data_IF_793065222804
#
_entry.id   IF_793065222804
#
_cell.length_a   1.000
_cell.length_b   1.000
_cell.length_c   1.000
_cell.angle_alpha   90.00
_cell.angle_beta   90.00
_cell.angle_gamma   90.00
#
_symmetry.space_group_name_H-M   'P 1'
#
loop_
_entity.id
_entity.type
_entity.pdbx_description
1 polymer ?
#
# COMPACT_ATOMS: atom_id res chain seq x y z
N UNK A 1 7.64 -36.56 20.69
CA UNK A 1 7.78 -36.11 19.91
C UNK A 1 6.02 -35.26 19.73
N UNK A 2 5.92 -33.98 20.57
CA UNK A 2 4.80 -33.58 20.44
C UNK A 2 4.97 -32.45 19.49
N UNK A 3 2.80 -32.40 19.00
CA UNK A 3 2.51 -32.00 18.04
C UNK A 3 2.83 -30.08 18.19
N UNK A 4 3.37 -29.84 19.22
CA UNK A 4 3.59 -28.41 20.02
C UNK A 4 4.92 -28.27 19.32
N UNK A 5 5.82 -29.52 19.28
CA UNK A 5 7.55 -28.99 18.94
C UNK A 5 7.38 -28.95 17.17
N UNK A 6 6.48 -29.41 16.29
CA UNK A 6 6.29 -29.35 14.89
C UNK A 6 5.70 -28.11 14.75
N UNK A 7 4.86 -27.87 15.60
CA UNK A 7 4.27 -26.62 15.19
C UNK A 7 5.25 -25.06 15.47
N UNK A 8 5.94 -25.31 15.96
CA UNK A 8 6.83 -24.20 16.65
C UNK A 8 8.65 -24.15 15.27
N UNK A 9 8.66 -25.21 15.20
CA UNK A 9 9.65 -25.57 13.96
C UNK A 9 9.40 -24.91 12.36
N UNK A 10 7.77 -25.32 12.33
CA UNK A 10 7.32 -24.98 11.26
C UNK A 10 7.14 -23.49 11.12
N UNK A 11 6.83 -22.83 12.42
CA UNK A 11 6.57 -21.26 12.74
C UNK A 11 8.22 -20.51 11.93
N UNK A 12 9.19 -21.23 13.11
CA UNK A 12 10.44 -21.04 12.67
C UNK A 12 10.73 -20.83 11.10
N UNK A 13 10.75 -22.19 10.50
CA UNK A 13 11.24 -21.85 9.40
C UNK A 13 10.28 -20.87 8.59
N UNK A 14 9.04 -20.68 8.38
CA UNK A 14 8.10 -19.38 8.16
C UNK A 14 8.65 -18.01 8.20
N UNK A 15 9.33 -17.95 9.51
CA UNK A 15 9.72 -16.40 9.68
C UNK A 15 11.03 -16.43 8.95
N UNK A 16 11.93 -17.58 9.26
CA UNK A 16 13.58 -17.44 8.49
C UNK A 16 13.23 -17.08 6.83
N UNK A 17 12.06 -17.74 6.15
CA UNK A 17 11.73 -17.60 4.50
C UNK A 17 11.37 -16.06 4.27
N UNK A 18 10.57 -14.98 5.81
CA UNK A 18 10.09 -13.97 4.96
C UNK A 18 11.18 -12.94 4.69
N UNK A 19 10.88 -11.62 4.33
CA UNK A 19 11.72 -10.95 3.97
C UNK A 19 12.25 -10.43 5.35
N UNK A 20 13.30 -9.72 5.45
CA UNK A 20 14.15 -8.74 6.19
C UNK A 20 13.02 -7.62 6.89
N UNK A 21 12.56 -6.76 6.25
CA UNK A 21 11.57 -6.11 6.57
C UNK A 21 10.50 -6.50 7.85
N UNK A 22 9.85 -7.45 7.04
CA UNK A 22 8.90 -8.24 7.60
C UNK A 22 8.89 -8.88 8.80
N UNK A 23 10.21 -9.44 8.53
CA UNK A 23 10.69 -10.20 10.07
C UNK A 23 11.04 -8.77 11.84
N UNK A 24 12.31 -7.97 11.15
CA UNK A 24 11.83 -6.72 11.85
C UNK A 24 10.35 -6.24 12.15
N UNK A 25 9.28 -6.24 11.94
CA UNK A 25 8.24 -5.74 11.90
C UNK A 25 7.74 -6.58 12.99
N UNK A 26 8.21 -7.94 12.86
CA UNK A 26 7.13 -9.55 13.71
C UNK A 26 7.67 -9.27 14.96
N UNK A 27 9.23 -8.91 15.15
CA UNK A 27 10.46 -8.78 16.30
C UNK A 27 10.62 -7.25 16.77
N UNK A 28 9.73 -6.15 16.25
CA UNK A 28 9.90 -4.66 16.85
C UNK A 28 8.56 -4.59 17.89
N UNK A 29 9.01 -4.20 19.11
CA UNK A 29 8.17 -3.39 19.99
C UNK A 29 7.00 -2.06 19.41
N UNK A 30 7.52 -1.73 18.37
CA UNK A 30 6.53 -0.29 18.18
C UNK A 30 5.17 -0.84 17.08
N UNK A 31 5.22 -2.72 16.76
CA UNK A 31 3.97 -2.24 16.45
C UNK A 31 3.19 -2.74 17.43
N UNK A 32 3.62 -3.58 18.65
CA UNK A 32 2.71 -3.83 19.90
C UNK A 32 2.14 -2.54 20.54
N UNK A 33 3.23 -1.41 20.47
CA UNK A 33 3.28 -0.06 21.33
C UNK A 33 1.95 0.39 20.12
N UNK A 34 1.81 0.59 19.00
CA UNK A 34 1.27 1.06 17.88
C UNK A 34 -0.42 0.37 18.17
N UNK A 35 -0.14 -1.48 18.50
CA UNK A 35 -1.78 -2.00 18.21
C UNK A 35 -2.49 -1.98 19.80
N UNK A 36 -1.35 -1.27 20.91
CA UNK A 36 -2.27 -1.10 22.20
C UNK A 36 -2.61 0.51 21.95
N UNK A 37 -2.13 1.57 21.24
CA UNK A 37 -2.55 2.55 21.01
C UNK A 37 -3.98 2.79 20.52
N UNK A 38 -4.10 1.49 19.38
CA UNK A 38 -5.37 1.43 18.56
C UNK A 38 -6.58 1.14 19.49
N UNK A 39 -6.69 0.11 20.13
CA UNK A 39 -7.31 -0.70 21.06
C UNK A 39 -7.66 0.28 22.17
N UNK A 40 -6.45 0.88 22.90
CA UNK A 40 -7.01 1.84 23.31
C UNK A 40 -8.24 3.70 22.38
N UNK A 41 -7.42 4.02 21.57
CA UNK A 41 -8.58 4.74 20.19
C UNK A 41 -9.83 4.30 20.43
N UNK A 42 -9.92 2.95 19.90
CA UNK A 42 -11.56 2.41 19.47
C UNK A 42 -12.53 1.29 20.91
N UNK A 43 -11.49 1.53 22.12
CA UNK A 43 -12.15 1.41 23.09
C UNK A 43 -12.05 -0.12 23.64
N UNK A 44 -11.45 -1.12 23.08
CA UNK A 44 -10.82 -2.88 22.62
C UNK A 44 -10.95 -2.84 24.09
N UNK A 45 -11.81 -3.96 24.51
CA UNK A 45 -11.16 -4.70 25.75
C UNK A 45 -9.83 -5.13 25.73
N UNK A 46 -9.30 -5.85 26.69
CA UNK A 46 -7.84 -6.03 27.27
C UNK A 46 -7.88 -7.44 26.05
N UNK A 47 -8.93 -8.47 26.51
CA UNK A 47 -9.42 -9.71 25.78
C UNK A 47 -9.55 -9.24 23.95
N UNK A 48 -9.73 -8.32 23.61
CA UNK A 48 -10.55 -8.30 22.22
C UNK A 48 -8.62 -7.44 21.67
N UNK A 49 -7.98 -6.87 22.29
CA UNK A 49 -6.96 -5.99 21.97
C UNK A 49 -6.25 -7.32 21.80
N UNK A 50 -5.57 -8.45 22.62
CA UNK A 50 -4.97 -9.39 22.42
C UNK A 50 -5.40 -10.49 21.00
N UNK A 51 -6.29 -10.22 20.88
CA UNK A 51 -7.19 -11.36 20.06
C UNK A 51 -6.67 -10.46 18.51
N UNK A 52 -6.94 -9.45 18.22
CA UNK A 52 -6.37 -8.21 17.53
C UNK A 52 -4.67 -8.43 16.98
N UNK A 53 -4.08 -8.39 18.45
CA UNK A 53 -2.56 -8.83 18.21
C UNK A 53 -2.67 -10.11 17.11
N UNK A 54 -3.21 -11.42 17.49
CA UNK A 54 -3.03 -12.33 17.05
C UNK A 54 -3.31 -12.42 15.79
N UNK A 55 -4.47 -11.66 15.67
CA UNK A 55 -5.06 -12.00 13.97
C UNK A 55 -3.92 -11.09 12.93
N UNK A 56 -3.54 -10.05 13.47
CA UNK A 56 -2.27 -9.45 12.58
C UNK A 56 -0.99 -10.16 12.36
N UNK A 57 -0.58 -10.58 13.54
CA UNK A 57 0.60 -11.36 13.24
C UNK A 57 0.56 -12.08 12.48
N UNK A 58 -0.59 -13.26 12.74
CA UNK A 58 -0.96 -14.62 11.83
C UNK A 58 -0.68 -13.45 10.57
N UNK A 59 -1.32 -12.61 10.17
CA UNK A 59 -1.46 -11.76 8.50
C UNK A 59 -0.04 -11.31 7.86
N UNK A 60 0.68 -11.10 8.95
CA UNK A 60 2.31 -10.52 9.13
C UNK A 60 2.94 -12.32 8.73
N UNK A 61 2.30 -13.52 9.23
CA UNK A 61 3.00 -14.55 8.95
C UNK A 61 2.73 -15.01 7.60
N UNK A 62 1.87 -14.18 7.21
CA UNK A 62 1.04 -14.88 5.87
C UNK A 62 0.37 -16.41 6.22
N UNK A 63 0.15 -16.31 7.31
CA UNK A 63 -1.13 -17.42 7.48
C UNK A 63 -2.35 -16.92 6.71
N UNK A 64 -2.87 -16.02 6.78
CA UNK A 64 -4.35 -15.42 6.04
C UNK A 64 -3.72 -14.15 5.03
N UNK A 65 -4.51 -13.91 3.86
CA UNK A 65 -4.58 -12.88 3.45
C UNK A 65 -4.78 -11.74 3.82
N UNK A 66 -4.42 -10.19 3.79
CA UNK A 66 -4.59 -9.06 4.14
C UNK A 66 -6.18 -8.71 3.74
N UNK A 67 -6.45 -8.89 2.45
CA UNK A 67 -7.95 -8.51 2.25
C UNK A 67 -9.02 -9.37 3.24
N UNK A 68 -8.62 -10.56 3.82
CA UNK A 68 -9.40 -11.26 4.99
C UNK A 68 -9.50 -10.45 6.47
N UNK A 69 -8.60 -9.58 6.40
CA UNK A 69 -8.10 -9.06 7.99
C UNK A 69 -9.23 -8.54 8.31
N UNK A 70 -9.96 -8.04 7.27
CA UNK A 70 -11.37 -7.07 8.43
C UNK A 70 -12.36 -8.16 8.51
N UNK A 71 -12.53 -9.28 8.07
CA UNK A 71 -13.50 -10.72 8.43
C UNK A 71 -13.03 -11.37 9.92
N UNK A 72 -11.71 -11.39 9.56
CA UNK A 72 -11.03 -12.12 11.13
C UNK A 72 -11.14 -11.19 12.37
N UNK A 73 -10.74 -9.84 12.42
CA UNK A 73 -11.14 -8.71 13.13
C UNK A 73 -12.74 -8.68 13.46
N UNK A 74 -13.87 -8.91 12.85
CA UNK A 74 -15.27 -8.77 12.98
C UNK A 74 -15.39 -10.52 13.82
N UNK A 75 -14.99 -10.97 13.55
CA UNK A 75 -14.90 -12.97 14.32
C UNK A 75 -14.50 -12.57 15.43
N UNK A 76 -13.08 -12.55 15.39
CA UNK A 76 -12.09 -13.10 16.31
C UNK A 76 -12.08 -11.92 17.52
N UNK A 77 -12.42 -10.70 17.47
CA UNK A 77 -12.33 -9.60 18.16
C UNK A 77 -13.64 -9.54 18.31
N UNK A 78 -14.62 -9.78 17.69
CA UNK A 78 -16.17 -9.75 18.21
C UNK A 78 -16.71 -8.02 18.35
N UNK A 79 -16.36 -7.25 17.02
CA UNK A 79 -16.67 -5.78 16.95
C UNK A 79 -17.37 -5.67 15.46
N UNK A 80 -17.94 -4.92 15.95
CA UNK A 80 -18.90 -4.25 14.50
C UNK A 80 -18.14 -3.98 13.23
N UNK A 81 -18.98 -3.80 12.56
CA UNK A 81 -18.67 -3.81 10.91
C UNK A 81 -18.00 -2.58 10.84
N UNK A 82 -18.92 -1.51 11.16
CA UNK A 82 -18.14 -0.49 11.15
C UNK A 82 -16.61 -0.33 11.57
N UNK A 83 -16.52 -0.60 13.36
CA UNK A 83 -15.68 -0.60 13.81
C UNK A 83 -14.02 -1.50 13.12
N UNK A 84 -15.05 -2.51 12.66
CA UNK A 84 -13.76 -3.65 12.25
C UNK A 84 -13.31 -2.84 11.06
N UNK A 85 -13.75 -2.05 9.98
CA UNK A 85 -13.47 -1.31 8.81
C UNK A 85 -12.51 -0.60 9.16
N UNK A 86 -12.81 0.07 10.16
CA UNK A 86 -11.64 1.24 10.49
C UNK A 86 -10.71 0.64 11.38
N UNK A 87 -10.69 -0.41 12.33
CA UNK A 87 -9.07 -1.04 12.48
C UNK A 87 -8.44 -1.40 11.73
N UNK A 88 -8.83 -2.02 10.39
CA UNK A 88 -8.51 -2.16 9.63
C UNK A 88 -7.98 -1.26 8.15
N UNK A 89 -8.55 -0.42 8.54
CA UNK A 89 -8.07 1.22 7.49
C UNK A 89 -6.62 1.60 8.48
N UNK A 90 -7.00 1.41 9.71
CA UNK A 90 -5.58 1.97 10.44
C UNK A 90 -4.38 1.37 10.53
N UNK A 91 -4.40 -0.17 10.62
CA UNK A 91 -3.69 -0.76 11.14
C UNK A 91 -3.20 -1.28 9.48
N UNK A 92 -3.83 -1.15 8.69
CA UNK A 92 -3.08 -1.41 7.32
C UNK A 92 -1.97 0.04 7.00
N UNK A 93 -2.53 1.24 7.42
CA UNK A 93 -1.52 2.75 7.25
C UNK A 93 -0.17 2.87 8.85
N UNK A 94 -0.73 2.25 9.83
CA UNK A 94 0.63 2.10 10.93
C UNK A 94 1.29 0.51 10.75
N UNK A 95 1.05 -0.34 10.16
CA UNK A 95 1.82 -1.34 10.26
C UNK A 95 2.11 -2.18 8.91
N UNK A 96 1.26 -1.92 8.25
CA UNK A 96 1.38 -2.75 6.97
C UNK A 96 1.82 -1.85 5.99
N UNK A 97 1.30 -0.17 5.83
CA UNK A 97 2.02 0.47 5.19
C UNK A 97 4.00 0.64 4.83
N UNK A 98 4.19 1.03 6.09
CA UNK A 98 5.27 1.00 6.29
C UNK A 98 6.39 -0.24 5.86
N UNK A 99 6.26 -1.45 5.90
CA UNK A 99 6.30 -2.67 5.56
C UNK A 99 6.67 -2.47 4.32
N UNK A 100 5.05 -2.57 3.53
CA UNK A 100 5.18 -2.34 1.92
C UNK A 100 6.24 -0.89 1.19
N UNK A 101 6.35 -0.15 2.13
CA UNK A 101 7.04 0.72 1.74
C UNK A 101 8.68 0.42 1.93
N UNK A 102 9.15 0.18 2.56
CA UNK A 102 10.37 -0.30 2.51
C UNK A 102 10.78 -1.92 1.67
N UNK A 103 10.23 -3.20 1.31
CA UNK A 103 9.71 -3.82 0.53
C UNK A 103 10.31 -3.10 -0.80
N UNK A 104 9.11 -2.37 -1.18
CA UNK A 104 9.39 -1.28 -2.66
C UNK A 104 10.44 -0.93 -2.71
N UNK A 105 10.63 -0.55 -1.95
CA UNK A 105 12.62 0.48 -1.73
C UNK A 105 13.53 -1.15 -2.58
N UNK A 106 13.57 -1.77 -1.55
CA UNK A 106 14.36 -3.34 -1.66
C UNK A 106 14.25 -3.70 -2.80
N UNK A 107 13.51 -3.32 -3.57
CA UNK A 107 12.78 -4.02 -5.09
C UNK A 107 13.08 -3.24 -5.61
N UNK A 108 13.25 -1.69 -5.73
CA UNK A 108 13.52 -0.91 -6.80
C UNK A 108 14.90 -1.06 -7.04
N UNK A 109 15.87 -0.94 -5.55
CA UNK A 109 17.32 -1.01 -5.67
C UNK A 109 18.02 -2.34 -5.59
N UNK A 110 17.06 -3.31 -6.04
CA UNK A 110 17.41 -4.85 -6.21
C UNK A 110 17.44 -4.89 -8.01
N UNK A 111 16.86 -4.06 -8.21
CA UNK A 111 16.53 -4.19 -10.22
C UNK A 111 17.47 -3.25 -10.69
N UNK A 112 17.63 -2.42 -9.92
CA UNK A 112 19.04 -1.53 -10.28
C UNK A 112 20.51 -2.10 -10.16
N UNK A 113 20.26 -3.09 -9.59
CA UNK A 113 21.87 -3.63 -9.40
C UNK A 113 22.12 -4.80 -10.70
N UNK A 114 20.52 -5.43 -10.94
CA UNK A 114 20.33 -6.48 -12.05
C UNK A 114 20.76 -5.95 -13.09
N UNK A 115 19.95 -4.83 -13.42
CA UNK A 115 20.04 -4.06 -14.66
C UNK A 115 21.20 -3.62 -15.01
N UNK A 116 22.72 -3.57 -14.11
CA UNK A 116 23.56 -3.13 -14.36
C UNK A 116 24.69 -4.32 -14.80
N UNK A 117 24.25 -5.35 -14.90
CA UNK A 117 24.84 -6.94 -15.28
C UNK A 117 24.19 -7.30 -17.24
N UNK A 118 23.19 -5.85 -17.33
CA UNK A 118 22.39 -6.75 -18.49
C UNK A 118 23.49 -6.35 -19.83
N UNK A 119 24.00 -7.64 -20.15
CA UNK A 119 24.73 -7.44 -21.65
C UNK A 119 25.64 -6.74 -22.10
N UNK A 120 26.36 -5.05 -21.73
CA UNK A 120 27.01 -4.30 -22.38
C UNK A 120 27.70 -4.22 -21.22
N UNK A 121 28.18 -4.39 -20.02
CA UNK A 121 29.01 -4.60 -19.35
C UNK A 121 29.66 -6.28 -19.32
N UNK A 122 29.18 -7.43 -19.23
CA UNK A 122 29.62 -8.32 -19.82
C UNK A 122 30.47 -8.50 -21.31
N UNK A 123 30.05 -7.82 -22.00
CA UNK A 123 30.79 -7.51 -23.45
C UNK A 123 31.66 -6.81 -23.38
N UNK A 124 31.79 -6.33 -22.21
CA UNK A 124 32.99 -4.79 -22.18
C UNK A 124 34.15 -5.51 -21.56
N UNK A 125 33.68 -6.37 -20.40
CA UNK A 125 34.87 -7.24 -19.89
C UNK A 125 35.41 -8.23 -20.97
N UNK A 126 34.65 -8.73 -21.64
CA UNK A 126 34.97 -9.44 -22.71
C UNK A 126 36.16 -9.18 -23.41
N UNK A 127 36.08 -7.26 -24.21
CA UNK A 127 36.75 -6.68 -24.90
C UNK A 127 38.03 -6.50 -24.06
N UNK A 128 37.90 -5.95 -23.08
CA UNK A 128 38.92 -5.47 -22.32
C UNK A 128 39.72 -6.67 -21.91
N UNK A 129 39.79 -8.14 -21.99
CA UNK A 129 40.22 -8.67 -21.59
C UNK A 129 41.10 -9.37 -23.00
N UNK A 130 40.52 -8.86 -23.72
CA UNK A 130 41.03 -9.11 -25.52
C UNK A 130 41.75 -8.26 -26.15
N UNK A 131 42.27 -7.39 -25.84
CA UNK A 131 42.62 -6.37 -26.24
C UNK A 131 44.10 -5.46 -25.23
N UNK A 132 44.45 -6.58 -24.07
CA UNK A 132 46.30 -6.45 -23.89
C UNK A 132 47.39 -6.39 -24.80
N UNK A 133 46.92 -6.90 -25.89
CA UNK A 133 48.42 -6.99 -26.79
C UNK A 133 47.89 -5.84 -27.55
N UNK A 134 49.13 -5.02 -28.55
CA UNK A 134 49.08 -4.34 -29.46
C UNK A 134 48.56 -3.06 -29.52
N UNK A 135 49.36 -2.19 -28.57
CA UNK A 135 49.59 -0.46 -28.66
C UNK A 135 50.44 -0.46 -29.71
N UNK A 136 50.06 -0.49 -31.00
CA UNK A 136 50.90 1.10 -31.75
C UNK A 136 49.82 1.75 -32.58
N UNK A 137 50.65 2.90 -32.87
CA UNK A 137 50.11 4.57 -32.79
C UNK A 137 49.19 4.26 -34.22
N UNK A 138 48.15 5.15 -33.93
CA UNK A 138 48.27 6.73 -34.52
C UNK A 138 47.67 7.81 -34.53
N UNK A 139 47.69 8.44 -34.22
CA UNK A 139 47.05 10.34 -33.85
C UNK A 139 46.61 10.62 -35.21
N UNK A 140 44.72 11.05 -35.19
CA UNK A 140 44.71 12.54 -35.65
C UNK A 140 43.13 12.55 -36.18
N UNK A 141 41.93 13.24 -35.66
CA UNK A 141 40.96 13.77 -36.46
C UNK A 141 40.12 12.98 -37.46
N UNK A 142 39.00 13.63 -36.93
CA UNK A 142 37.80 13.63 -37.59
C UNK A 142 36.66 14.62 -36.76
N UNK A 143 36.49 15.67 -36.51
CA UNK A 143 34.90 15.86 -35.89
C UNK A 143 33.86 16.42 -36.88
N UNK A 144 32.84 16.11 -36.70
CA UNK A 144 31.37 16.69 -37.21
C UNK A 144 30.17 16.49 -36.19
N UNK A 145 29.86 17.95 -35.99
CA UNK A 145 28.53 18.24 -35.90
C UNK A 145 27.30 17.27 -34.80
N UNK A 146 26.45 17.98 -33.99
CA UNK A 146 25.22 17.23 -33.62
C UNK A 146 24.29 17.93 -34.31
N UNK A 147 23.04 17.16 -34.72
CA UNK A 147 21.66 17.38 -35.13
C UNK A 147 20.52 17.92 -33.60
N UNK A 148 19.95 19.46 -34.40
CA UNK A 148 18.77 19.77 -32.89
C UNK A 148 17.79 18.85 -32.91
N UNK A 149 17.43 17.83 -31.57
CA UNK A 149 16.11 17.11 -31.15
C UNK A 149 15.16 18.00 -31.04
N UNK A 150 14.17 18.81 -31.61
CA UNK A 150 13.14 19.59 -31.31
C UNK A 150 12.21 18.77 -30.23
N UNK A 151 11.40 19.42 -29.78
CA UNK A 151 10.56 18.30 -28.21
C UNK A 151 9.16 18.68 -29.39
N UNK A 152 8.50 17.99 -29.11
CA UNK A 152 7.37 17.26 -30.01
C UNK A 152 6.10 16.90 -29.10
N UNK A 153 5.93 17.50 -28.04
CA UNK A 153 4.53 17.26 -27.55
C UNK A 153 3.60 18.39 -26.43
N UNK A 154 2.70 19.23 -27.54
CA UNK A 154 2.18 20.37 -26.79
C UNK A 154 1.13 19.09 -25.53
N UNK A 155 1.09 20.32 -24.24
CA UNK A 155 0.43 19.83 -23.25
C UNK A 155 -1.34 19.93 -23.58
N UNK A 156 -1.84 18.82 -23.16
CA UNK A 156 -3.75 18.84 -23.45
C UNK A 156 -4.53 20.21 -22.94
N UNK A 157 -5.33 20.69 -23.72
CA UNK A 157 -6.23 21.67 -23.28
C UNK A 157 -6.91 21.70 -22.11
N UNK A 158 -7.19 22.87 -21.37
CA UNK A 158 -7.79 22.98 -19.92
C UNK A 158 -9.70 22.46 -20.24
N UNK A 159 -9.65 21.81 -19.77
CA UNK A 159 -11.71 21.96 -19.64
C UNK A 159 -12.23 22.92 -18.95
N UNK A 160 -12.45 23.39 -20.57
CA UNK A 160 -13.63 24.85 -19.87
C UNK A 160 -15.22 24.77 -19.92
N UNK A 161 -15.39 23.58 -19.82
CA UNK A 161 -17.06 23.03 -19.45
C UNK A 161 -17.20 23.19 -17.52
N UNK A 162 -17.68 24.14 -17.04
CA UNK A 162 -17.98 24.57 -16.00
C UNK A 162 -19.30 23.70 -16.49
N UNK A 163 -19.57 22.47 -15.24
CA UNK A 163 -20.69 21.36 -14.68
C UNK A 163 -21.61 22.36 -14.69
N UNK A 164 -22.98 22.81 -15.10
CA UNK A 164 -24.19 23.38 -14.63
C UNK A 164 -25.02 22.15 -13.81
N UNK A 165 -24.98 22.58 -12.39
CA UNK A 165 -25.77 21.86 -11.53
C UNK A 165 -27.43 22.21 -12.00
N UNK A 166 -28.17 21.02 -12.02
CA UNK A 166 -29.70 20.94 -11.80
C UNK A 166 -30.13 21.84 -10.82
N UNK A 167 -31.23 22.36 -11.56
CA UNK A 167 -32.42 23.23 -10.77
C UNK A 167 -32.28 22.60 -9.53
N UNK A 168 -32.20 23.25 -8.29
CA UNK A 168 -32.79 23.14 -6.93
C UNK A 168 -34.09 23.22 -7.43
N UNK A 169 -34.87 21.80 -6.94
CA UNK A 169 -36.08 21.47 -6.92
C UNK A 169 -37.29 22.94 -5.93
N UNK A 170 -38.43 23.40 -6.38
CA UNK A 170 -39.22 24.39 -5.84
C UNK A 170 -39.18 23.95 -4.10
N UNK A 171 -39.31 22.86 -3.87
CA UNK A 171 -39.73 22.34 -2.16
C UNK A 171 -38.65 22.36 -1.82
N UNK A 172 -37.31 22.65 -1.97
CA UNK A 172 -36.00 23.69 -1.36
C UNK A 172 -35.85 24.52 -0.81
N UNK A 173 -36.23 25.45 0.47
CA UNK A 173 -35.59 26.37 1.33
C UNK A 173 -34.50 26.29 1.93
N UNK A 174 -33.53 27.35 1.50
CA UNK A 174 -32.34 27.03 2.35
C UNK A 174 -32.70 28.05 4.25
N UNK A 175 -31.89 26.72 4.97
CA UNK A 175 -32.39 27.62 5.90
C UNK A 175 -33.43 26.53 6.88
N UNK A 176 -34.13 25.94 6.38
CA UNK A 176 -35.65 24.99 6.89
C UNK A 176 -34.75 23.60 6.61
N UNK A 177 -35.50 23.17 8.21
CA UNK A 177 -34.76 21.26 7.93
C UNK A 177 -36.02 21.12 7.41
N UNK A 178 -35.48 19.44 6.57
CA UNK A 178 -36.91 19.18 5.79
C UNK A 178 -37.70 18.69 6.59
N UNK A 179 -37.50 18.24 7.99
CA UNK A 179 -38.66 17.88 8.74
C UNK A 179 -40.26 19.01 8.83
N UNK A 180 -39.62 20.12 8.84
CA UNK A 180 -40.68 21.49 8.78
C UNK A 180 -41.03 21.95 7.45
N UNK A 181 -41.10 21.00 6.54
CA UNK A 181 -41.97 21.03 4.91
C UNK A 181 -43.20 20.74 4.96
N UNK A 182 -43.46 21.85 4.32
CA UNK A 182 -44.98 21.73 3.98
C UNK A 182 -45.39 20.79 3.45
N UNK A 183 -44.82 20.92 2.01
CA UNK A 183 -44.68 20.69 0.64
C UNK A 183 -43.80 19.55 0.65
N UNK A 184 -43.83 18.16 0.40
CA UNK A 184 -42.85 16.83 0.60
C UNK A 184 -42.93 15.98 -0.57
N UNK A 185 -43.91 15.99 -1.78
CA UNK A 185 -44.04 15.59 -2.58
C UNK A 185 -42.52 14.93 -3.56
N UNK A 186 -41.60 15.65 -3.11
CA UNK A 186 -40.01 15.21 -3.58
C UNK A 186 -39.28 14.19 -2.66
N UNK A 187 -40.06 14.08 -1.63
CA UNK A 187 -39.65 13.30 -0.56
C UNK A 187 -39.71 11.58 -0.66
N UNK A 188 -38.39 10.87 -1.29
CA UNK A 188 -38.95 9.42 -1.03
C UNK A 188 -39.19 9.05 -0.02
N UNK A 189 -38.84 9.38 1.92
CA UNK A 189 -38.92 8.94 2.52
C UNK A 189 -40.02 9.41 3.47
N UNK A 190 -40.36 10.69 3.22
CA UNK A 190 -41.66 11.08 3.86
C UNK A 190 -43.33 10.85 3.07
N UNK A 191 -43.84 10.02 4.51
CA UNK A 191 -45.43 9.48 4.02
C UNK A 191 -46.20 10.96 3.79
N UNK A 192 -47.40 11.09 2.59
CA UNK A 192 -47.84 12.14 2.69
C UNK A 192 -48.89 12.52 3.83
N UNK A 193 -49.35 13.27 3.95
CA UNK A 193 -50.11 13.86 5.37
C UNK A 193 -51.84 13.36 4.76
N UNK A 194 -52.22 12.70 5.98
CA UNK A 194 -53.53 11.90 5.41
C UNK A 194 -54.50 13.02 5.38
#
# INVERSE_FOLDING_TARGET
MTDEDDIQMILKERFAQLPEPVRRAITSEDNSKHLRELGERHKLHIDQWEALENAVMMTLFGAFPIEDLEKKIKQEVGVSDETAKALTADISKIVFEPIREQLERLLEYSEAKVVKESGVEAARNQQLSASSFQLSEETTKQAATPLPVAPATPPPAPLTQRAERAPISAAYKAGQASSSRENVEDDPYREPPQ
#
